data_IF_024407814772
#
_entry.id   IF_024407814772
#
_cell.length_a   1.000
_cell.length_b   1.000
_cell.length_c   1.000
_cell.angle_alpha   90.00
_cell.angle_beta   90.00
_cell.angle_gamma   90.00
#
_symmetry.space_group_name_H-M   'P 1'
#
loop_
_entity.id
_entity.type
_entity.pdbx_description
1 polymer ?
#
# COMPACT_ATOMS: atom_id res chain seq x y z
N UNK A 1 13.85 25.64 -9.23
CA UNK A 1 12.85 24.55 -10.02
C UNK A 1 11.95 24.85 -11.12
N UNK A 2 11.95 24.17 -12.37
CA UNK A 2 10.95 24.64 -13.35
C UNK A 2 9.32 24.53 -13.11
N UNK A 3 8.60 24.69 -13.85
CA UNK A 3 7.20 24.51 -13.81
C UNK A 3 7.36 22.71 -14.76
N UNK A 4 8.19 23.12 -15.33
CA UNK A 4 8.04 21.47 -15.96
C UNK A 4 8.51 19.93 -14.59
N UNK A 5 9.55 20.82 -14.08
CA UNK A 5 9.99 19.41 -13.29
C UNK A 5 8.85 19.55 -11.73
N UNK A 6 8.12 20.63 -11.89
CA UNK A 6 7.01 20.22 -10.41
C UNK A 6 5.93 19.72 -11.27
N UNK A 7 5.25 19.86 -12.59
CA UNK A 7 4.38 18.80 -13.09
C UNK A 7 4.83 17.33 -13.12
N UNK A 8 6.32 17.23 -13.31
CA UNK A 8 6.83 15.86 -13.62
C UNK A 8 6.71 15.53 -12.57
N UNK A 9 7.04 15.55 -11.10
CA UNK A 9 6.25 15.52 -10.09
C UNK A 9 5.32 14.95 -9.54
N UNK A 10 4.09 16.00 -10.09
CA UNK A 10 2.90 15.28 -9.56
C UNK A 10 2.45 13.98 -10.76
N UNK A 11 2.94 14.39 -12.21
CA UNK A 11 2.53 13.07 -12.83
C UNK A 11 2.53 11.98 -12.12
N UNK A 12 4.04 11.96 -11.62
CA UNK A 12 5.17 10.58 -11.20
C UNK A 12 3.99 10.52 -9.91
N UNK A 13 3.33 10.93 -9.38
CA UNK A 13 2.78 10.86 -7.75
C UNK A 13 1.65 10.33 -8.36
N UNK A 14 0.98 10.50 -9.38
CA UNK A 14 -0.48 10.34 -9.73
C UNK A 14 -0.37 9.38 -10.32
N UNK A 15 0.70 8.65 -10.75
CA UNK A 15 0.66 7.33 -11.43
C UNK A 15 0.85 6.57 -10.54
N UNK A 16 1.53 6.42 -9.57
CA UNK A 16 1.48 5.87 -7.99
C UNK A 16 0.30 5.59 -7.59
N UNK A 17 -0.78 6.47 -7.70
CA UNK A 17 -2.13 6.07 -6.64
C UNK A 17 -2.77 5.36 -7.91
N UNK A 18 -2.69 5.61 -9.18
CA UNK A 18 -3.33 5.26 -10.17
C UNK A 18 -3.02 3.66 -10.65
N UNK A 19 -1.88 3.25 -10.05
CA UNK A 19 -1.60 1.85 -9.68
C UNK A 19 -1.75 1.15 -8.60
N UNK A 20 -2.13 1.84 -7.53
CA UNK A 20 -2.77 0.86 -6.18
C UNK A 20 -4.16 0.81 -6.82
N UNK A 21 -5.05 2.18 -7.61
CA UNK A 21 -6.30 2.12 -7.60
C UNK A 21 -6.55 0.69 -9.10
N UNK A 22 -5.80 0.82 -9.74
CA UNK A 22 -6.03 -0.34 -10.83
C UNK A 22 -6.04 -1.64 -9.97
N UNK A 23 -5.15 -1.93 -8.77
CA UNK A 23 -5.37 -3.02 -8.19
C UNK A 23 -5.75 -3.62 -7.34
N UNK A 24 -6.84 -2.35 -6.70
CA UNK A 24 -7.81 -2.49 -5.76
C UNK A 24 -8.84 -2.90 -6.58
N UNK A 25 -9.33 -2.79 -8.10
CA UNK A 25 -10.19 -2.93 -8.80
C UNK A 25 -10.19 -4.39 -9.26
N UNK A 26 -9.17 -4.71 -9.20
CA UNK A 26 -8.90 -5.91 -9.79
C UNK A 26 -8.83 -7.03 -8.95
N UNK A 27 -9.09 -6.73 -7.44
CA UNK A 27 -8.88 -8.03 -6.95
C UNK A 27 -10.35 -8.43 -6.75
N UNK A 28 -10.17 -9.75 -6.76
CA UNK A 28 -11.45 -10.49 -6.29
C UNK A 28 -11.65 -11.29 -5.37
N UNK A 29 -12.61 -11.41 -4.24
CA UNK A 29 -12.57 -12.42 -2.91
C UNK A 29 -11.74 -13.73 -2.93
N UNK A 30 -11.49 -14.08 -4.12
CA UNK A 30 -11.15 -15.68 -4.22
C UNK A 30 -9.45 -15.98 -3.18
N UNK A 31 -9.16 -14.97 -2.49
CA UNK A 31 -7.57 -14.86 -1.80
C UNK A 31 -7.51 -14.12 -0.68
N UNK A 32 -7.83 -14.51 0.60
CA UNK A 32 -8.06 -13.64 2.02
C UNK A 32 -7.13 -12.86 2.37
N UNK A 33 -5.97 -13.37 1.64
CA UNK A 33 -4.71 -12.45 2.26
C UNK A 33 -4.75 -11.24 1.18
N UNK A 34 -4.66 -11.36 0.23
CA UNK A 34 -4.89 -10.58 -1.28
C UNK A 34 -5.83 -9.60 -0.80
N UNK A 35 -7.09 -10.03 -0.39
CA UNK A 35 -8.34 -9.13 0.18
C UNK A 35 -7.99 -8.45 1.68
N UNK A 36 -7.33 -9.07 2.35
CA UNK A 36 -7.07 -8.05 3.73
C UNK A 36 -5.97 -7.27 3.67
N UNK A 37 -4.91 -7.52 2.54
CA UNK A 37 -4.09 -6.37 1.98
C UNK A 37 -4.49 -5.36 1.38
N UNK A 38 -5.38 -5.64 0.09
CA UNK A 38 -6.11 -4.88 0.29
C UNK A 38 -7.12 -3.82 0.42
N UNK A 39 -7.84 -4.43 1.76
CA UNK A 39 -8.50 -3.40 2.32
C UNK A 39 -7.67 -2.20 3.22
N UNK A 40 -6.59 -2.83 3.98
CA UNK A 40 -5.96 -1.86 4.50
C UNK A 40 -5.30 -1.00 3.46
N UNK A 41 -4.61 -1.57 2.33
CA UNK A 41 -3.98 -0.31 1.64
C UNK A 41 -4.93 0.66 1.09
N UNK A 42 -6.17 0.18 1.02
CA UNK A 42 -7.75 0.81 0.45
C UNK A 42 -8.13 1.81 1.78
N UNK A 43 -7.45 1.86 2.84
CA UNK A 43 -7.86 2.69 4.42
C UNK A 43 -6.59 3.67 4.00
N UNK A 44 -5.30 2.98 3.54
CA UNK A 44 -4.06 4.14 3.74
C UNK A 44 -4.49 5.20 2.94
N UNK A 45 -5.19 4.68 1.46
CA UNK A 45 -5.08 6.04 0.60
C UNK A 45 -6.53 6.49 0.73
N UNK A 46 -7.38 6.25 1.46
CA UNK A 46 -8.67 7.01 2.08
C UNK A 46 -8.11 7.58 2.69
N UNK A 47 -6.87 7.74 3.94
CA UNK A 47 -6.42 9.01 4.83
C UNK A 47 -5.71 9.56 3.86
N UNK A 48 -5.03 9.31 2.88
CA UNK A 48 -4.41 10.64 1.94
C UNK A 48 -5.36 11.54 1.44
N UNK A 49 -5.94 10.93 0.71
CA UNK A 49 -7.69 11.44 0.06
C UNK A 49 -8.15 12.78 1.15
N UNK A 50 -8.15 12.30 2.50
CA UNK A 50 -8.86 12.52 3.34
C UNK A 50 -7.54 14.38 4.29
N UNK A 51 -6.59 13.72 3.21
CA UNK A 51 -5.87 15.08 3.97
C UNK A 51 -5.55 16.16 2.77
N UNK A 52 -5.81 15.19 1.49
CA UNK A 52 -5.96 15.98 0.74
C UNK A 52 -6.89 17.24 0.09
N UNK A 53 -8.25 16.72 0.56
CA UNK A 53 -9.88 17.23 0.63
C UNK A 53 -9.11 18.13 1.80
N UNK A 54 -8.60 18.48 3.01
CA UNK A 54 -8.24 18.98 3.67
C UNK A 54 -7.22 20.78 3.37
N UNK A 55 -6.72 20.14 2.20
CA UNK A 55 -5.61 20.85 1.79
C UNK A 55 -6.56 22.00 1.09
N UNK A 56 -7.38 21.36 0.25
CA UNK A 56 -8.18 21.57 -1.17
C UNK A 56 -9.55 22.92 -0.40
N UNK A 57 -9.76 22.52 0.57
CA UNK A 57 -10.39 23.09 1.78
C UNK A 57 -9.82 24.40 1.98
N UNK A 58 -8.85 24.65 2.29
CA UNK A 58 -7.83 25.59 3.16
C UNK A 58 -7.63 26.64 1.72
N UNK A 59 -7.60 26.17 0.39
CA UNK A 59 -7.65 26.67 -0.91
C UNK A 59 -9.27 27.62 -1.03
N UNK A 60 -9.94 26.77 -0.83
CA UNK A 60 -11.38 27.29 -1.25
C UNK A 60 -11.62 28.46 -0.66
N UNK A 61 -11.16 28.38 0.58
CA UNK A 61 -11.59 29.54 1.66
C UNK A 61 -10.39 30.81 2.16
N UNK A 62 -9.43 30.34 0.69
CA UNK A 62 -8.01 31.27 0.54
C UNK A 62 -7.87 31.81 2.34
N UNK A 63 -7.46 30.66 3.13
CA UNK A 63 -6.80 30.52 4.23
C UNK A 63 -5.66 31.01 3.61
N UNK A 64 -4.87 30.64 2.72
CA UNK A 64 -3.96 30.86 2.27
C UNK A 64 -3.39 30.21 1.36
N UNK A 65 -2.80 31.21 0.20
CA UNK A 65 -2.25 31.16 -1.15
C UNK A 65 -0.98 30.67 -1.29
N UNK A 66 -1.58 29.44 -2.11
CA UNK A 66 -0.98 28.03 -2.78
C UNK A 66 0.14 28.46 -4.01
N UNK A 67 0.87 28.42 -4.45
CA UNK A 67 1.75 28.42 -5.17
C UNK A 67 1.74 26.76 -5.55
N UNK A 68 2.17 26.38 -6.81
CA UNK A 68 2.62 25.22 -7.12
C UNK A 68 3.85 25.04 -5.93
N UNK A 69 5.18 25.04 -5.67
CA UNK A 69 5.72 24.80 -4.95
C UNK A 69 5.74 24.55 -3.64
N UNK A 70 4.82 25.70 -2.93
CA UNK A 70 3.86 25.67 -1.20
C UNK A 70 2.96 24.24 -1.13
N UNK A 71 2.18 23.96 -2.42
CA UNK A 71 1.32 22.84 -2.13
C UNK A 71 2.52 21.03 -2.47
N UNK A 72 3.52 21.33 -3.23
CA UNK A 72 4.07 20.28 -3.69
C UNK A 72 5.22 20.44 -2.61
N UNK A 73 5.50 21.27 -1.60
CA UNK A 73 5.96 21.54 -0.10
C UNK A 73 5.42 21.00 0.70
N UNK A 74 4.42 20.79 1.07
CA UNK A 74 3.06 20.41 1.85
C UNK A 74 2.82 19.21 1.66
N UNK A 75 2.58 18.67 0.25
CA UNK A 75 2.61 17.12 0.27
C UNK A 75 3.89 15.99 0.84
N UNK A 76 5.01 17.15 0.76
CA UNK A 76 6.63 16.22 1.21
C UNK A 76 6.18 16.53 2.68
N UNK A 77 5.97 17.23 3.22
CA UNK A 77 5.41 17.47 4.87
C UNK A 77 4.59 16.81 5.58
N UNK A 78 3.63 16.16 4.98
CA UNK A 78 2.60 15.38 4.91
C UNK A 78 3.10 13.96 4.86
N UNK A 79 4.17 13.74 4.16
CA UNK A 79 4.68 12.13 3.51
C UNK A 79 3.85 11.37 2.77
N UNK A 80 3.17 12.40 2.14
CA UNK A 80 2.30 11.98 1.17
C UNK A 80 3.02 11.26 -0.21
N UNK A 81 3.96 12.57 -0.74
CA UNK A 81 5.31 11.89 -1.66
C UNK A 81 6.02 10.22 -1.58
N UNK A 82 6.60 10.44 -0.23
CA UNK A 82 6.92 9.30 0.43
C UNK A 82 5.82 8.13 0.13
N UNK A 83 4.90 8.27 0.22
CA UNK A 83 3.38 6.97 0.74
C UNK A 83 3.59 6.75 -0.35
N UNK A 84 3.32 7.44 -1.92
CA UNK A 84 2.97 7.11 -3.31
C UNK A 84 4.86 6.30 -3.68
N UNK A 85 5.92 6.42 -3.42
CA UNK A 85 6.88 5.96 -3.57
C UNK A 85 6.89 4.88 -3.08
N UNK A 86 6.46 4.63 -2.06
CA UNK A 86 6.44 3.07 -1.50
C UNK A 86 5.11 2.62 -2.16
N UNK A 87 4.29 2.73 -2.48
CA UNK A 87 3.34 2.02 -3.35
C UNK A 87 3.95 1.53 -4.35
N UNK A 88 4.28 2.79 -5.33
CA UNK A 88 5.73 1.94 -6.69
C UNK A 88 6.56 1.13 -6.08
N UNK A 89 7.39 1.42 -4.93
CA UNK A 89 8.23 0.53 -5.29
C UNK A 89 7.37 -1.17 -4.66
N UNK A 90 6.78 -1.23 -4.03
CA UNK A 90 5.87 -2.50 -3.87
C UNK A 90 5.54 -2.93 -5.19
N UNK A 91 4.35 -2.04 -5.91
CA UNK A 91 4.27 -2.34 -7.29
C UNK A 91 5.20 -2.91 -8.24
N UNK A 92 6.28 -2.50 -8.16
CA UNK A 92 7.41 -2.78 -9.07
C UNK A 92 7.64 -4.20 -8.57
N UNK A 93 7.74 -4.31 -7.46
CA UNK A 93 8.64 -5.55 -6.97
C UNK A 93 7.22 -6.66 -7.00
N UNK A 94 6.59 -6.45 -6.98
CA UNK A 94 5.17 -7.57 -7.03
C UNK A 94 4.61 -7.79 -8.60
N UNK A 95 4.65 -8.43 -8.68
CA UNK A 95 4.31 -8.46 -10.35
C UNK A 95 2.62 -8.95 -10.73
N UNK A 96 2.04 -7.32 -9.94
CA UNK A 96 0.67 -7.70 -9.72
C UNK A 96 0.09 -7.01 -11.67
N UNK A 97 1.26 -6.99 -12.33
CA UNK A 97 0.66 -6.32 -14.31
C UNK A 97 0.02 -7.56 -14.65
N UNK A 98 0.27 -8.98 -14.15
CA UNK A 98 -0.32 -10.06 -14.81
C UNK A 98 -2.05 -10.17 -14.40
N UNK A 99 -2.79 -10.45 -15.66
CA UNK A 99 -3.95 -10.38 -15.48
C UNK A 99 -4.95 -11.11 -14.58
N UNK A 100 -3.60 -12.44 -13.85
CA UNK A 100 -4.24 -13.54 -12.93
C UNK A 100 -3.66 -12.90 -11.38
N UNK A 101 -4.18 -12.16 -10.50
CA UNK A 101 -4.06 -12.08 -9.27
C UNK A 101 -4.66 -13.33 -8.54
N UNK A 102 -3.55 -14.65 -8.30
CA UNK A 102 -3.93 -16.07 -7.79
C UNK A 102 -3.38 -15.96 -6.38
N UNK A 103 -3.24 -16.72 -5.51
CA UNK A 103 -3.46 -17.07 -4.29
C UNK A 103 -1.58 -17.20 -3.98
N UNK A 104 -1.14 -17.78 -5.35
CA UNK A 104 0.58 -18.22 -5.53
C UNK A 104 1.12 -17.03 -4.99
N UNK A 105 0.56 -15.55 -5.17
CA UNK A 105 1.43 -14.44 -5.60
C UNK A 105 1.59 -13.60 -3.21
N UNK A 106 0.28 -14.89 -2.70
CA UNK A 106 0.32 -14.35 -0.86
C UNK A 106 1.47 -13.99 -0.64
N UNK A 107 2.32 -15.51 -0.48
CA UNK A 107 4.01 -15.93 -0.14
C UNK A 107 4.69 -14.90 -0.20
N UNK A 108 4.94 -14.40 -2.15
CA UNK A 108 5.46 -13.70 -2.29
C UNK A 108 4.97 -11.72 -1.64
N UNK A 109 3.94 -11.41 -1.96
CA UNK A 109 3.76 -10.40 -1.10
C UNK A 109 4.29 -10.01 0.61
N UNK A 110 4.29 -11.59 1.50
CA UNK A 110 4.44 -11.50 2.27
C UNK A 110 5.96 -11.03 2.52
N UNK A 111 6.48 -11.96 2.03
CA UNK A 111 7.73 -12.16 1.94
C UNK A 111 8.84 -10.41 1.72
N UNK A 112 7.99 -10.04 0.60
CA UNK A 112 8.22 -8.38 -0.18
C UNK A 112 7.94 -7.44 1.13
N UNK A 113 6.67 -7.30 1.79
CA UNK A 113 5.94 -6.61 2.83
C UNK A 113 7.31 -6.93 3.50
N UNK A 114 7.95 -8.03 4.34
CA UNK A 114 8.33 -8.02 5.67
C UNK A 114 10.22 -7.79 5.25
N UNK A 115 10.66 -7.94 3.44
CA UNK A 115 11.80 -7.18 3.23
C UNK A 115 11.58 -5.16 3.32
N UNK A 116 10.50 -5.15 2.78
CA UNK A 116 10.87 -3.43 2.83
C UNK A 116 10.53 -3.06 4.38
N UNK A 117 9.60 -3.76 4.98
CA UNK A 117 9.53 -3.18 6.77
C UNK A 117 11.11 -3.15 6.76
N UNK A 118 11.94 -4.43 6.87
CA UNK A 118 13.41 -4.12 7.40
C UNK A 118 14.43 -3.23 7.02
N UNK A 119 14.33 -3.15 5.54
CA UNK A 119 14.86 -2.17 4.87
C UNK A 119 14.68 -0.78 5.46
N UNK A 120 13.23 -0.29 6.03
CA UNK A 120 12.80 0.86 6.21
C UNK A 120 13.32 1.17 7.62
N UNK A 121 13.35 -0.06 8.31
CA UNK A 121 13.67 0.07 9.96
C UNK A 121 15.58 0.32 9.52
N UNK A 122 16.09 -0.36 8.80
CA UNK A 122 17.83 -0.33 8.35
C UNK A 122 18.07 0.92 8.12
N UNK A 123 17.70 1.72 7.48
CA UNK A 123 17.61 3.56 7.31
C UNK A 123 16.32 4.27 7.87
N UNK A 124 16.11 4.07 8.85
CA UNK A 124 15.32 4.75 9.81
C UNK A 124 14.26 5.79 9.00
N UNK A 125 13.40 4.93 7.78
CA UNK A 125 12.42 6.24 7.35
C UNK A 125 10.99 5.19 7.76
N UNK A 126 10.57 6.17 9.00
CA UNK A 126 9.50 6.28 9.96
C UNK A 126 8.14 6.21 9.03
N UNK A 127 7.90 6.73 7.90
CA UNK A 127 7.54 7.36 7.02
C UNK A 127 7.08 6.06 6.26
N UNK A 128 8.02 5.19 5.54
CA UNK A 128 8.19 3.93 4.95
C UNK A 128 7.35 2.88 6.12
N UNK A 129 8.06 2.81 7.16
CA UNK A 129 8.20 1.58 8.05
C UNK A 129 6.72 1.82 8.67
N UNK A 130 5.65 3.10 9.33
CA UNK A 130 4.23 3.72 9.65
C UNK A 130 3.71 2.79 8.31
N UNK A 131 3.87 3.12 7.21
CA UNK A 131 2.95 2.79 6.06
C UNK A 131 2.68 1.10 5.67
N UNK A 132 4.01 0.55 5.77
CA UNK A 132 4.30 -0.85 5.24
C UNK A 132 3.84 -1.79 6.47
N UNK A 133 3.76 -1.49 7.88
CA UNK A 133 3.48 -2.21 9.23
C UNK A 133 1.88 -2.60 8.90
N UNK A 134 0.69 -1.81 8.77
CA UNK A 134 -0.42 -2.23 8.66
C UNK A 134 -0.08 -3.05 7.42
N UNK A 135 -0.33 -3.01 6.29
CA UNK A 135 -0.01 -4.24 5.49
C UNK A 135 0.03 -5.50 5.71
N UNK A 136 1.41 -5.01 6.12
CA UNK A 136 2.35 -6.39 6.47
C UNK A 136 1.44 -7.61 7.92
N UNK A 137 1.24 -6.58 9.12
CA UNK A 137 0.29 -7.24 10.05
C UNK A 137 -1.12 -7.86 9.36
N UNK A 138 -1.89 -6.85 8.34
CA UNK A 138 -3.10 -7.23 8.12
C UNK A 138 -2.98 -8.89 7.07
N UNK A 139 -2.17 -9.06 6.07
CA UNK A 139 -1.55 -10.04 5.28
C UNK A 139 -1.07 -11.48 5.93
N UNK A 140 -0.01 -11.35 7.22
CA UNK A 140 0.25 -12.35 8.22
C UNK A 140 -1.19 -12.89 9.09
N UNK A 141 -2.04 -12.07 9.33
CA UNK A 141 -3.15 -12.49 9.97
C UNK A 141 -3.67 -13.43 9.38
N UNK A 142 -4.30 -13.55 8.43
CA UNK A 142 -5.10 -14.44 7.64
C UNK A 142 -4.07 -16.02 8.04
N UNK A 143 -2.32 -16.10 7.61
CA UNK A 143 -1.75 -17.22 7.95
C UNK A 143 -1.67 -17.81 9.51
N UNK A 144 -1.53 -16.52 10.18
CA UNK A 144 -1.82 -16.72 11.81
C UNK A 144 -3.28 -17.86 12.38
N UNK A 145 -3.94 -17.24 11.67
CA UNK A 145 -5.36 -17.96 11.76
C UNK A 145 -5.46 -19.23 11.41
N UNK A 146 -4.97 -19.45 10.41
CA UNK A 146 -4.93 -20.97 9.56
C UNK A 146 -3.88 -21.79 10.33
N UNK A 147 -2.42 -21.59 11.07
CA UNK A 147 -1.63 -21.80 12.15
C UNK A 147 -2.22 -22.07 13.27
N UNK A 148 -3.14 -21.33 13.90
CA UNK A 148 -3.56 -21.53 15.15
C UNK A 148 -4.70 -22.67 14.88
N UNK A 149 -5.82 -22.29 13.94
CA UNK A 149 -6.72 -23.50 14.05
C UNK A 149 -6.20 -24.80 13.39
N UNK A 150 -4.47 -24.98 12.76
CA UNK A 150 -4.01 -25.98 12.75
C UNK A 150 -3.38 -26.80 14.30
N UNK A 151 -2.66 -25.80 15.11
CA UNK A 151 -2.52 -26.24 16.41
C UNK A 151 -3.58 -26.39 17.56
N UNK A 152 -4.86 -25.95 17.42
CA UNK A 152 -5.66 -26.09 18.13
C UNK A 152 -6.44 -27.06 18.05
N UNK A 153 -6.73 -27.43 16.59
CA UNK A 153 -7.94 -28.50 16.27
C UNK A 153 -7.30 -30.15 15.47
N UNK A 154 -5.99 -29.69 15.05
CA UNK A 154 -5.36 -30.42 13.98
C UNK A 154 -5.81 -30.42 12.69
N UNK A 155 -6.17 -29.42 12.32
CA UNK A 155 -7.06 -29.12 10.89
C UNK A 155 -6.32 -28.01 10.44
N UNK A 156 -5.86 -28.43 8.88
CA UNK A 156 -5.75 -27.17 8.09
C UNK A 156 -6.77 -26.92 7.66
N UNK A 157 -7.52 -25.48 7.86
CA UNK A 157 -8.49 -25.06 7.36
C UNK A 157 -7.96 -24.15 5.89
N UNK A 158 -7.92 -23.99 4.99
CA UNK A 158 -7.60 -23.12 3.99
C UNK A 158 -8.35 -23.50 2.15
N UNK A 159 -9.16 -22.74 2.52
CA UNK A 159 -10.48 -23.17 1.65
C UNK A 159 -9.89 -22.39 0.58
N UNK A 160 -8.68 -21.52 0.49
CA UNK A 160 -8.37 -21.33 -1.03
C UNK A 160 -6.59 -21.61 -1.76
N UNK A 161 -6.05 -22.53 -0.89
CA UNK A 161 -4.79 -23.28 -0.91
C UNK A 161 -4.08 -22.01 -0.61
N UNK A 162 -4.08 -20.90 -0.23
CA UNK A 162 -3.00 -19.97 0.42
C UNK A 162 -1.75 -20.24 1.28
N UNK A 163 -2.13 -21.55 1.91
CA UNK A 163 -1.10 -21.81 3.12
C UNK A 163 0.13 -22.38 2.39
N UNK A 164 1.40 -22.34 2.82
CA UNK A 164 2.17 -23.18 1.96
C UNK A 164 3.06 -24.05 1.99
N UNK A 165 1.57 -25.25 3.35
CA UNK A 165 1.69 -26.49 3.38
C UNK A 165 0.40 -27.04 3.01
N UNK A 166 0.67 -27.13 1.25
CA UNK A 166 -0.37 -28.43 0.94
C UNK A 166 -0.18 -29.67 1.38
N UNK A 167 -1.48 -30.00 1.44
CA UNK A 167 -2.05 -31.98 1.80
C UNK A 167 -2.02 -32.48 0.47
#
# INVERSE_FOLDING_TARGET
VSIQECLEKFTRLSNQFRLANEFLKKINHSCRTLSSFAQVLQDQINLIYLQLADIEKRCLKQECTYTILLFYQELESLGIISKGECIERLFDQISFYDNKLNCDLTLELIHILYKNLLMSEMINNSIFFNFLLPLFISSCRIYLEIIQNWLANGIINDPFDEFFIQR
#
